data_IF_577782576913
#
_entry.id   IF_577782576913
#
_cell.length_a   1.000
_cell.length_b   1.000
_cell.length_c   1.000
_cell.angle_alpha   90.00
_cell.angle_beta   90.00
_cell.angle_gamma   90.00
#
_symmetry.space_group_name_H-M   'P 1'
#
loop_
_entity.id
_entity.type
_entity.pdbx_description
1 polymer ?
#
# COMPACT_ATOMS: atom_id res chain seq x y z
N UNK A 1 50.21 13.17 25.90
CA UNK A 1 50.91 13.43 24.93
C UNK A 1 49.80 13.85 23.56
N UNK A 2 49.62 14.96 24.22
CA UNK A 2 48.85 15.65 22.60
C UNK A 2 48.67 15.70 21.71
N UNK A 3 47.47 14.87 21.44
CA UNK A 3 46.91 14.75 20.07
C UNK A 3 46.47 15.53 19.26
N UNK A 4 47.38 15.74 18.50
CA UNK A 4 47.21 17.18 17.19
C UNK A 4 46.20 17.02 16.50
N UNK A 5 45.20 18.48 16.40
CA UNK A 5 43.72 17.89 14.93
C UNK A 5 44.32 17.54 13.61
N UNK A 6 43.73 17.21 12.78
CA UNK A 6 44.01 16.80 11.63
C UNK A 6 43.35 18.16 11.13
N UNK A 7 43.86 19.01 10.34
CA UNK A 7 44.11 20.35 9.46
C UNK A 7 43.16 19.41 8.07
N UNK A 8 42.23 20.13 7.67
CA UNK A 8 41.43 19.60 6.27
C UNK A 8 41.39 21.57 5.53
N UNK A 9 42.88 21.81 4.16
CA UNK A 9 42.66 22.83 3.83
C UNK A 9 41.42 22.30 1.90
N UNK A 10 41.05 23.75 1.61
CA UNK A 10 40.60 24.31 0.48
C UNK A 10 41.31 24.57 -0.46
N UNK A 11 41.35 24.32 -2.16
CA UNK A 11 42.37 24.62 -2.71
C UNK A 11 42.39 26.51 -2.83
N UNK A 12 42.43 26.96 -2.05
CA UNK A 12 42.68 28.61 -1.72
C UNK A 12 43.38 29.14 0.00
N UNK A 13 43.29 27.87 0.64
CA UNK A 13 44.52 27.94 1.52
C UNK A 13 44.16 28.83 2.64
N UNK A 14 42.66 29.37 3.04
CA UNK A 14 41.86 29.51 4.38
C UNK A 14 41.33 28.46 5.27
N UNK A 15 41.51 28.92 6.31
CA UNK A 15 41.61 28.01 7.58
C UNK A 15 39.65 28.50 7.82
N UNK A 16 38.58 27.67 7.80
CA UNK A 16 37.45 27.89 8.51
C UNK A 16 36.88 27.27 9.64
N UNK A 17 36.95 28.28 10.58
CA UNK A 17 36.69 27.89 12.33
C UNK A 17 34.99 27.20 12.12
N UNK A 18 34.53 26.36 12.77
CA UNK A 18 32.48 26.59 12.87
C UNK A 18 32.02 27.71 13.48
N UNK A 19 31.09 28.24 12.71
CA UNK A 19 30.35 29.55 13.18
C UNK A 19 29.72 29.28 14.85
N UNK A 20 29.89 29.45 15.90
CA UNK A 20 29.04 28.98 16.89
C UNK A 20 27.55 30.03 16.54
N UNK A 21 26.41 29.36 16.08
CA UNK A 21 25.37 30.07 16.70
C UNK A 21 25.74 31.12 17.99
N UNK A 22 25.65 31.86 18.37
CA UNK A 22 25.15 32.97 19.22
C UNK A 22 23.53 33.89 18.90
N UNK A 23 22.71 32.90 19.42
CA UNK A 23 21.41 33.68 19.14
C UNK A 23 20.46 33.12 20.29
N UNK A 24 19.42 34.08 20.50
CA UNK A 24 18.57 33.60 21.19
C UNK A 24 17.68 32.04 20.29
N UNK A 25 17.81 30.49 20.67
CA UNK A 25 16.93 30.22 20.21
C UNK A 25 15.53 30.51 20.08
N UNK A 26 14.68 30.79 19.24
CA UNK A 26 13.14 30.70 19.35
C UNK A 26 12.32 29.40 18.90
N UNK A 27 11.41 29.53 19.06
CA UNK A 27 10.24 28.43 19.10
C UNK A 27 9.76 28.57 17.55
N UNK A 28 10.30 27.38 16.88
CA UNK A 28 9.60 27.40 15.41
C UNK A 28 7.89 27.00 15.15
N UNK A 29 7.45 26.84 16.62
CA UNK A 29 6.04 26.63 16.66
C UNK A 29 5.17 27.95 16.73
N UNK A 30 5.59 28.70 17.59
CA UNK A 30 5.22 29.71 18.42
C UNK A 30 5.73 30.96 18.78
N UNK A 31 7.15 31.13 18.24
CA UNK A 31 7.82 32.27 18.63
C UNK A 31 8.51 32.53 19.95
N UNK A 32 8.45 31.84 21.02
CA UNK A 32 8.55 32.41 22.33
C UNK A 32 9.73 31.28 22.44
N UNK A 33 10.55 31.92 23.20
CA UNK A 33 12.54 31.64 23.61
C UNK A 33 11.57 29.62 23.56
N UNK A 34 12.98 28.76 23.05
CA UNK A 34 12.85 27.38 22.78
C UNK A 34 14.19 27.35 23.28
N UNK A 35 14.34 25.73 23.41
CA UNK A 35 15.59 24.74 22.99
C UNK A 35 15.13 23.41 22.39
N UNK A 36 15.79 22.78 21.90
CA UNK A 36 15.80 21.40 20.90
C UNK A 36 15.01 20.28 21.81
N UNK A 37 13.50 19.81 21.19
CA UNK A 37 12.80 19.11 21.46
C UNK A 37 12.13 18.02 20.75
N UNK A 38 12.29 17.20 20.94
CA UNK A 38 11.41 15.81 19.76
C UNK A 38 12.01 16.19 18.18
N UNK A 39 13.73 17.04 18.29
CA UNK A 39 13.95 16.84 16.87
C UNK A 39 14.18 18.03 15.94
N UNK A 40 13.32 19.32 16.63
CA UNK A 40 13.31 20.58 16.47
C UNK A 40 13.48 21.55 17.91
N UNK A 41 13.34 22.74 17.30
CA UNK A 41 13.38 24.17 18.43
C UNK A 41 12.03 24.43 18.84
N UNK A 42 11.77 23.98 20.42
CA UNK A 42 10.59 23.84 20.60
C UNK A 42 10.56 24.96 22.33
N UNK A 43 9.52 25.39 22.65
CA UNK A 43 9.48 25.98 24.01
C UNK A 43 8.88 25.06 24.38
N UNK A 44 8.90 24.97 26.03
CA UNK A 44 8.40 23.79 26.83
C UNK A 44 6.89 23.61 26.97
N UNK A 45 5.93 24.77 26.29
CA UNK A 45 4.66 24.46 25.83
C UNK A 45 4.21 23.87 24.96
N UNK A 46 5.10 24.35 23.42
CA UNK A 46 5.00 22.65 22.69
C UNK A 46 5.29 22.26 22.23
N UNK A 47 6.69 21.54 23.50
CA UNK A 47 6.72 19.99 23.83
C UNK A 47 5.69 19.61 24.50
N UNK A 48 5.28 20.22 25.54
CA UNK A 48 4.38 19.42 26.57
C UNK A 48 2.83 19.19 25.73
N UNK A 49 2.30 20.00 24.85
CA UNK A 49 1.66 19.97 24.13
C UNK A 49 1.71 18.91 22.84
N UNK A 50 2.64 18.85 22.06
CA UNK A 50 3.03 17.88 21.47
C UNK A 50 3.07 16.44 22.18
N UNK A 51 3.62 16.17 23.05
CA UNK A 51 3.77 15.32 23.79
C UNK A 51 2.14 14.68 24.20
N UNK A 52 1.35 15.18 24.97
CA UNK A 52 0.45 15.14 25.30
C UNK A 52 -0.84 14.65 23.77
N UNK A 53 -0.66 15.11 23.11
CA UNK A 53 -1.49 14.92 21.59
C UNK A 53 -0.98 13.43 21.62
N UNK A 54 0.34 13.12 21.12
CA UNK A 54 0.61 11.83 20.89
C UNK A 54 0.35 10.72 21.64
N UNK A 55 0.74 10.91 23.25
CA UNK A 55 0.39 10.03 24.15
C UNK A 55 -1.09 9.99 24.57
N UNK A 56 -1.98 10.48 23.95
CA UNK A 56 -3.48 10.27 24.26
C UNK A 56 -4.46 10.13 22.86
N UNK A 57 -3.49 10.32 21.74
CA UNK A 57 -3.71 10.17 20.63
C UNK A 57 -5.29 11.16 20.41
N UNK A 58 -4.82 12.19 20.92
CA UNK A 58 -5.60 13.31 20.60
C UNK A 58 -6.10 13.71 19.38
N UNK A 59 -7.02 13.47 18.48
CA UNK A 59 -8.17 14.14 17.47
C UNK A 59 -8.25 15.31 17.85
N UNK A 60 -8.10 16.75 17.18
CA UNK A 60 -8.30 17.99 17.44
C UNK A 60 -8.96 18.35 15.87
N UNK A 61 -9.92 19.09 16.20
CA UNK A 61 -10.80 19.64 14.85
C UNK A 61 -10.54 21.31 14.83
N UNK A 62 -10.68 21.88 13.46
CA UNK A 62 -10.14 23.66 13.65
C UNK A 62 -11.66 24.04 13.46
N UNK A 63 -11.76 25.12 14.05
CA UNK A 63 -13.28 25.83 13.78
C UNK A 63 -13.47 26.91 13.22
N UNK A 64 -12.00 27.11 12.19
CA UNK A 64 -11.92 27.95 11.32
C UNK A 64 -11.38 27.46 10.13
N UNK A 65 -11.08 28.30 9.19
CA UNK A 65 -10.32 27.62 8.04
C UNK A 65 -8.51 26.69 8.05
N UNK A 66 -8.54 26.58 9.23
CA UNK A 66 -7.34 25.80 9.12
C UNK A 66 -6.13 26.46 9.33
N UNK A 67 -5.93 27.72 8.91
CA UNK A 67 -5.09 28.94 8.78
C UNK A 67 -4.53 29.35 10.00
N UNK A 68 -4.83 28.94 11.59
CA UNK A 68 -4.81 29.75 12.67
C UNK A 68 -3.12 30.01 12.74
N UNK A 69 -3.03 31.39 13.33
CA UNK A 69 -1.51 31.83 13.31
C UNK A 69 -1.01 31.25 14.59
N UNK A 70 0.19 30.99 14.81
CA UNK A 70 0.50 30.88 16.66
C UNK A 70 1.76 31.37 16.98
N UNK A 71 1.68 32.03 17.78
CA UNK A 71 2.14 32.91 18.63
C UNK A 71 1.98 32.45 20.11
N UNK A 72 2.63 32.92 21.17
CA UNK A 72 3.08 32.43 22.54
C UNK A 72 1.35 32.91 23.01
N UNK A 73 0.71 33.68 22.66
CA UNK A 73 -1.00 34.03 23.21
C UNK A 73 -1.64 33.39 22.68
N UNK A 74 -1.63 32.92 21.50
CA UNK A 74 -2.81 32.54 20.81
C UNK A 74 -2.92 30.96 20.23
N UNK A 75 -1.36 30.34 20.66
CA UNK A 75 -1.36 29.07 20.37
C UNK A 75 -2.67 28.20 21.15
N UNK A 76 -2.90 28.44 22.49
CA UNK A 76 -3.75 27.40 22.92
C UNK A 76 -4.98 27.99 22.24
N UNK A 77 -5.25 28.74 21.05
CA UNK A 77 -6.90 29.14 20.40
C UNK A 77 -7.35 27.71 19.57
N UNK A 78 -6.33 26.97 18.83
CA UNK A 78 -6.80 26.24 18.12
C UNK A 78 -5.38 25.01 18.39
N UNK A 79 -5.65 23.85 18.79
CA UNK A 79 -5.05 22.73 19.04
C UNK A 79 -5.10 22.00 17.60
N UNK A 80 -5.73 22.01 16.45
CA UNK A 80 -5.72 21.23 15.55
C UNK A 80 -4.38 22.47 14.90
N UNK A 81 -4.20 23.33 14.61
CA UNK A 81 -3.52 23.81 13.66
C UNK A 81 -1.77 24.11 14.94
N UNK A 82 -2.31 23.89 15.75
CA UNK A 82 -0.81 24.00 17.06
C UNK A 82 -0.27 22.83 16.29
N UNK A 83 -1.41 21.66 16.49
CA UNK A 83 -0.55 20.09 16.22
C UNK A 83 0.03 20.18 14.92
N UNK A 84 -0.98 20.24 13.73
CA UNK A 84 -0.57 20.69 12.66
C UNK A 84 1.04 21.22 12.10
N UNK A 85 0.98 22.47 12.69
CA UNK A 85 2.39 22.97 13.35
C UNK A 85 3.98 22.57 13.50
N UNK A 86 3.46 21.79 14.86
CA UNK A 86 4.90 21.08 15.66
C UNK A 86 4.57 19.91 14.54
N UNK A 87 4.39 19.21 13.69
CA UNK A 87 4.76 18.14 12.58
C UNK A 87 5.20 19.21 11.84
N UNK A 88 4.87 20.06 11.41
CA UNK A 88 5.44 20.90 9.99
C UNK A 88 7.01 21.51 10.30
N UNK A 89 7.37 21.82 11.60
CA UNK A 89 8.56 22.26 12.04
C UNK A 89 9.31 21.22 12.27
N UNK A 90 9.14 19.49 12.28
CA UNK A 90 9.69 18.17 12.29
C UNK A 90 9.95 17.56 13.88
N UNK A 91 8.63 17.50 14.53
CA UNK A 91 8.47 17.24 15.72
C UNK A 91 8.13 15.65 15.50
N UNK A 92 9.15 14.78 16.09
CA UNK A 92 9.01 13.33 15.43
C UNK A 92 8.71 12.51 16.88
N UNK A 93 7.84 11.91 16.84
CA UNK A 93 7.30 10.97 18.13
C UNK A 93 8.05 9.93 18.41
N UNK A 94 9.24 9.33 17.42
CA UNK A 94 10.62 8.70 17.76
C UNK A 94 11.24 9.06 19.01
N UNK A 95 11.40 10.31 19.29
CA UNK A 95 12.11 10.92 20.57
C UNK A 95 11.30 10.51 21.89
N UNK A 96 9.86 10.09 21.38
CA UNK A 96 9.04 10.05 23.01
C UNK A 96 8.92 8.53 23.33
N UNK A 97 9.44 7.47 22.44
CA UNK A 97 9.89 6.17 22.94
C UNK A 97 11.52 5.98 23.53
N UNK A 98 12.51 7.18 23.07
CA UNK A 98 13.69 7.00 23.78
C UNK A 98 13.97 7.32 25.52
N UNK A 99 13.04 7.81 25.44
CA UNK A 99 13.28 7.98 27.65
C UNK A 99 12.98 6.91 28.21
N UNK A 100 13.13 5.37 27.54
CA UNK A 100 13.15 4.17 28.63
C UNK A 100 14.17 3.57 27.98
N UNK A 101 15.23 3.70 27.96
CA UNK A 101 16.56 3.36 27.86
C UNK A 101 17.85 3.94 27.41
N UNK A 102 18.78 4.35 28.51
CA UNK A 102 20.06 4.80 28.47
C UNK A 102 20.92 3.85 28.18
N UNK A 103 22.04 4.62 27.61
CA UNK A 103 23.72 3.39 27.16
C UNK A 103 23.53 3.54 25.82
N UNK A 104 25.03 3.97 25.48
CA UNK A 104 26.07 3.85 24.34
C UNK A 104 25.72 3.73 22.77
N UNK A 105 26.74 4.60 22.60
CA UNK A 105 27.32 5.28 21.15
C UNK A 105 27.55 4.22 20.24
N UNK A 106 27.27 4.43 18.86
CA UNK A 106 28.27 3.76 17.90
C UNK A 106 27.96 4.39 16.69
N UNK A 107 28.81 4.38 15.91
CA UNK A 107 28.92 5.89 14.82
C UNK A 107 28.16 4.89 13.51
N UNK A 108 27.33 6.14 13.13
CA UNK A 108 26.34 5.72 12.03
C UNK A 108 27.39 5.93 10.71
N UNK A 109 27.66 5.43 9.62
CA UNK A 109 27.86 5.75 8.62
C UNK A 109 26.82 6.46 8.21
N UNK A 110 27.03 8.03 7.34
CA UNK A 110 26.23 8.74 6.72
C UNK A 110 25.85 7.98 5.16
N UNK A 111 25.11 7.20 5.21
CA UNK A 111 24.17 7.19 3.26
C UNK A 111 23.00 8.00 3.61
N UNK A 112 23.24 9.68 3.57
CA UNK A 112 22.30 10.35 3.00
C UNK A 112 21.61 10.36 2.35
N UNK A 113 20.51 10.00 1.56
CA UNK A 113 19.65 10.78 0.19
C UNK A 113 19.58 12.31 0.89
N UNK A 114 19.73 13.12 0.20
CA UNK A 114 19.26 14.26 0.42
C UNK A 114 17.80 14.52 0.29
N UNK A 115 16.75 14.81 1.20
CA UNK A 115 15.42 14.98 1.36
C UNK A 115 14.92 14.24 2.53
N UNK A 116 14.16 15.12 3.62
CA UNK A 116 13.79 14.86 4.23
C UNK A 116 12.36 13.50 4.34
N UNK A 117 12.36 12.79 4.92
CA UNK A 117 11.13 11.57 4.87
C UNK A 117 9.75 12.10 5.41
N UNK A 118 8.68 12.66 4.44
CA UNK A 118 7.50 13.13 4.78
C UNK A 118 6.90 11.63 4.51
N UNK A 119 5.99 12.36 6.01
CA UNK A 119 5.10 10.99 6.17
C UNK A 119 4.73 10.25 5.57
N UNK A 120 4.15 8.43 5.36
CA UNK A 120 3.35 8.53 4.04
C UNK A 120 2.47 8.73 3.39
N UNK A 121 1.21 9.45 4.14
CA UNK A 121 -0.09 9.70 4.37
C UNK A 121 0.03 10.99 3.55
N UNK A 122 1.79 12.36 4.03
CA UNK A 122 1.75 13.18 3.28
C UNK A 122 2.19 13.14 2.24
N UNK A 123 2.57 11.96 2.16
CA UNK A 123 3.26 11.88 0.64
C UNK A 123 2.23 11.41 -0.33
N UNK A 124 1.76 10.48 0.25
CA UNK A 124 0.33 9.97 -0.46
C UNK A 124 -0.61 11.12 -1.07
N UNK A 125 -1.05 12.31 0.09
CA UNK A 125 -1.55 13.72 -0.62
C UNK A 125 -0.59 14.62 -1.26
N UNK A 126 0.80 14.49 -1.11
CA UNK A 126 0.88 15.20 -2.24
C UNK A 126 1.55 14.52 -3.16
N UNK A 127 1.50 13.37 -3.54
CA UNK A 127 0.93 13.03 -4.86
C UNK A 127 -0.31 12.87 -5.38
N UNK A 128 -1.36 12.68 -4.14
CA UNK A 128 -2.93 13.47 -4.82
C UNK A 128 -2.75 15.05 -5.35
N UNK A 129 -2.15 15.59 -4.57
CA UNK A 129 -1.96 17.62 -5.37
C UNK A 129 -1.52 17.81 -6.45
N UNK A 130 -0.50 16.56 -6.85
CA UNK A 130 0.06 16.56 -8.04
C UNK A 130 -0.30 15.98 -9.38
N UNK A 131 -1.76 14.98 -8.77
CA UNK A 131 -2.38 14.65 -10.36
C UNK A 131 -4.08 14.87 -10.29
N UNK A 132 -4.10 16.33 -9.56
CA UNK A 132 -4.79 17.17 -10.10
C UNK A 132 -5.01 17.05 -11.70
N UNK A 133 -6.14 16.25 -12.64
CA UNK A 133 -7.16 16.71 -13.96
C UNK A 133 -6.81 15.26 -14.40
N UNK A 134 -6.65 14.22 -14.28
CA UNK A 134 -7.50 12.85 -15.06
C UNK A 134 -8.69 11.87 -14.09
N UNK A 135 -10.09 12.39 -13.68
CA UNK A 135 -10.37 11.75 -12.93
C UNK A 135 -11.31 10.42 -14.18
N UNK A 136 -11.33 9.42 -14.27
CA UNK A 136 -11.85 8.56 -15.27
C UNK A 136 -13.57 8.30 -14.64
N UNK A 137 -14.24 8.81 -15.50
CA UNK A 137 -15.61 8.27 -15.09
C UNK A 137 -16.14 7.16 -15.19
N UNK A 138 -16.49 6.04 -14.11
CA UNK A 138 -16.88 4.72 -14.07
C UNK A 138 -17.80 4.92 -15.17
N UNK A 139 -18.91 6.01 -15.61
CA UNK A 139 -19.64 5.39 -17.07
C UNK A 139 -18.64 4.95 -18.20
N UNK A 140 -18.20 5.01 -18.51
CA UNK A 140 -16.95 4.51 -19.64
C UNK A 140 -17.24 3.03 -19.55
N UNK A 141 -17.46 2.25 -19.02
CA UNK A 141 -17.89 0.79 -18.97
C UNK A 141 -19.08 0.65 -19.46
N UNK A 142 -20.43 1.56 -19.41
CA UNK A 142 -21.44 1.31 -20.10
C UNK A 142 -21.69 0.91 -21.19
N UNK A 143 -20.60 1.65 -21.98
CA UNK A 143 -20.38 2.04 -23.50
C UNK A 143 -20.41 0.15 -23.82
N UNK A 144 -19.58 -0.83 -23.17
CA UNK A 144 -19.59 -1.76 -23.46
C UNK A 144 -20.58 -3.27 -23.30
N UNK A 145 -21.49 -2.72 -22.47
CA UNK A 145 -22.79 -3.42 -21.91
C UNK A 145 -23.76 -3.77 -23.25
N UNK A 146 -23.38 -3.01 -24.21
CA UNK A 146 -24.67 -2.51 -25.27
C UNK A 146 -23.83 -3.67 -26.45
N UNK A 147 -23.04 -4.45 -26.44
CA UNK A 147 -22.76 -5.47 -27.47
C UNK A 147 -22.83 -6.73 -27.05
N UNK A 148 -23.64 -7.37 -26.80
CA UNK A 148 -24.03 -8.83 -26.79
C UNK A 148 -22.92 -9.43 -27.84
N UNK A 149 -21.81 -10.04 -27.61
CA UNK A 149 -21.59 -10.94 -27.95
C UNK A 149 -20.18 -11.45 -27.48
N UNK A 150 -20.07 -12.83 -27.43
CA UNK A 150 -19.81 -13.48 -26.49
C UNK A 150 -18.02 -14.19 -26.70
N UNK A 151 -17.19 -13.00 -27.88
CA UNK A 151 -15.91 -13.70 -28.26
C UNK A 151 -14.63 -13.89 -27.08
N UNK A 152 -13.95 -14.69 -27.39
CA UNK A 152 -12.64 -14.34 -26.63
C UNK A 152 -11.95 -13.06 -26.48
N UNK A 153 -11.77 -12.50 -27.56
CA UNK A 153 -11.35 -10.87 -27.63
C UNK A 153 -12.16 -9.82 -27.20
N UNK A 154 -13.50 -10.13 -26.64
CA UNK A 154 -14.39 -9.46 -25.95
C UNK A 154 -13.98 -8.87 -24.77
N UNK A 155 -14.09 -10.40 -23.93
CA UNK A 155 -13.46 -10.83 -22.68
C UNK A 155 -12.30 -9.69 -22.71
N UNK A 156 -11.37 -10.78 -22.96
CA UNK A 156 -10.31 -9.86 -22.77
C UNK A 156 -9.91 -8.25 -22.64
N UNK A 157 -10.74 -7.71 -23.82
CA UNK A 157 -10.87 -5.98 -23.89
C UNK A 157 -11.52 -5.74 -22.75
N UNK A 158 -12.91 -6.35 -22.81
CA UNK A 158 -13.47 -6.02 -20.99
C UNK A 158 -12.80 -5.85 -19.99
N UNK A 159 -12.17 -6.64 -19.37
CA UNK A 159 -11.02 -7.30 -18.59
C UNK A 159 -10.31 -6.17 -18.72
N UNK A 160 -9.14 -5.96 -19.96
CA UNK A 160 -8.25 -4.91 -19.59
C UNK A 160 -8.42 -3.63 -19.41
N UNK A 161 -9.98 -3.18 -19.80
CA UNK A 161 -10.54 -1.57 -19.95
C UNK A 161 -11.26 -1.94 -17.96
N UNK A 162 -11.62 -2.66 -17.09
CA UNK A 162 -11.71 -2.70 -16.05
C UNK A 162 -10.32 -2.84 -15.24
N UNK A 163 -9.36 -3.31 -15.71
CA UNK A 163 -8.20 -3.17 -14.82
C UNK A 163 -7.58 -1.79 -14.93
N UNK A 164 -7.74 -1.25 -16.54
CA UNK A 164 -6.93 0.29 -16.34
C UNK A 164 -8.12 1.52 -15.37
N UNK A 165 -9.34 1.02 -15.72
CA UNK A 165 -10.42 1.51 -14.89
C UNK A 165 -9.36 1.91 -13.62
N UNK A 166 -9.73 0.12 -12.87
CA UNK A 166 -9.88 0.51 -11.74
C UNK A 166 -7.68 1.00 -11.01
N UNK A 167 -7.18 0.99 -11.91
CA UNK A 167 -5.82 1.89 -11.70
C UNK A 167 -6.17 3.39 -11.73
N UNK A 168 -7.03 4.07 -12.49
CA UNK A 168 -7.11 5.23 -12.45
C UNK A 168 -7.90 6.60 -11.70
N UNK A 169 -8.80 5.60 -10.82
CA UNK A 169 -10.59 6.24 -10.35
C UNK A 169 -9.62 6.97 -9.00
N UNK A 170 -10.26 8.10 -8.81
CA UNK A 170 -10.27 9.39 -7.93
C UNK A 170 -11.78 9.37 -7.16
N UNK A 171 -11.38 9.25 -5.23
CA UNK A 171 -11.97 9.96 -4.51
C UNK A 171 -11.18 10.36 -2.87
N UNK A 172 -11.94 10.90 -2.19
CA UNK A 172 -11.51 11.08 -0.96
C UNK A 172 -12.31 10.48 0.58
N UNK A 173 -11.50 9.81 0.88
CA UNK A 173 -12.32 9.30 2.32
C UNK A 173 -11.08 8.26 3.42
N UNK A 174 -11.85 7.56 4.62
CA UNK A 174 -11.37 7.02 5.97
C UNK A 174 -11.50 5.43 6.10
N UNK A 175 -10.54 5.36 6.86
CA UNK A 175 -9.79 4.20 6.77
C UNK A 175 -10.68 2.59 7.55
N UNK A 176 -11.29 2.65 8.23
CA UNK A 176 -12.49 1.57 8.97
C UNK A 176 -14.31 1.74 8.29
N UNK A 177 -14.67 0.96 7.84
CA UNK A 177 -15.51 0.48 7.33
C UNK A 177 -16.36 -0.13 7.76
N UNK A 178 -17.92 -0.73 7.29
CA UNK A 178 -18.60 -1.99 7.28
C UNK A 178 -18.16 -2.67 6.28
N UNK A 179 -18.09 -3.96 5.90
CA UNK A 179 -17.58 -5.05 4.92
C UNK A 179 -19.35 -4.78 3.76
N UNK A 180 -20.23 -4.84 4.24
CA UNK A 180 -21.23 -4.03 2.91
C UNK A 180 -21.12 -2.59 2.82
N UNK A 181 -20.65 -1.81 3.58
CA UNK A 181 -20.33 -0.76 2.64
C UNK A 181 -19.21 -0.35 2.16
N UNK A 182 -18.45 -1.12 2.52
CA UNK A 182 -17.15 -1.36 1.99
C UNK A 182 -16.91 -1.73 0.38
N UNK A 183 -17.64 -2.59 0.72
CA UNK A 183 -17.93 -3.63 -1.08
C UNK A 183 -19.12 -3.12 -1.84
N UNK A 184 -20.11 -2.08 -1.34
CA UNK A 184 -20.82 -1.59 -1.97
C UNK A 184 -20.31 0.14 -2.85
N UNK A 185 -19.63 0.73 -1.57
CA UNK A 185 -18.89 2.24 -1.65
C UNK A 185 -17.47 2.08 -1.57
N UNK A 186 -16.46 1.07 -2.49
CA UNK A 186 -15.19 1.21 -2.17
C UNK A 186 -14.26 2.29 -1.89
N UNK A 187 -14.34 2.97 -2.57
CA UNK A 187 -13.99 4.34 -2.51
C UNK A 187 -14.11 4.72 -0.89
N UNK A 188 -15.19 4.27 0.11
CA UNK A 188 -14.80 4.31 1.36
C UNK A 188 -13.73 4.19 2.27
N UNK A 189 -13.20 3.16 1.99
CA UNK A 189 -12.25 2.46 2.32
C UNK A 189 -10.59 3.18 2.31
N UNK A 190 -10.13 3.76 1.46
CA UNK A 190 -8.89 4.11 0.92
C UNK A 190 -9.57 5.26 -0.11
N UNK A 191 -8.22 6.99 -0.34
CA UNK A 191 -8.87 7.86 -1.07
C UNK A 191 -8.50 6.45 -2.49
N UNK A 192 -9.35 7.01 -3.50
CA UNK A 192 -8.86 6.18 -4.86
C UNK A 192 -8.16 7.13 -5.66
N UNK A 193 -6.82 6.91 -5.60
CA UNK A 193 -5.80 7.44 -6.28
C UNK A 193 -4.73 6.50 -7.21
N UNK A 194 -4.42 6.86 -8.28
CA UNK A 194 -3.32 5.86 -9.17
C UNK A 194 -2.79 5.04 -8.59
N UNK A 195 -2.98 3.99 -9.18
CA UNK A 195 -1.83 2.43 -8.53
C UNK A 195 -0.75 2.79 -9.59
N UNK A 196 0.09 3.72 -8.76
CA UNK A 196 1.86 3.96 -8.72
C UNK A 196 2.49 2.69 -8.55
N UNK A 197 2.71 1.65 -9.13
CA UNK A 197 3.28 0.52 -9.69
C UNK A 197 4.89 0.98 -9.26
N UNK A 198 5.76 1.98 -9.82
CA UNK A 198 7.21 1.61 -10.08
C UNK A 198 7.44 2.21 -8.35
N UNK A 199 9.14 2.04 -8.60
CA UNK A 199 10.05 1.87 -6.87
C UNK A 199 10.27 3.56 -6.92
N UNK A 200 9.48 3.87 -5.95
CA UNK A 200 9.66 4.89 -5.76
C UNK A 200 10.32 5.27 -3.85
N UNK A 201 9.32 4.82 -3.34
CA UNK A 201 9.52 4.72 -1.97
C UNK A 201 9.72 2.61 -1.11
N UNK A 202 11.04 2.91 0.02
CA UNK A 202 10.73 1.73 0.38
C UNK A 202 9.55 1.40 1.42
N UNK A 203 9.58 0.13 1.51
CA UNK A 203 8.75 -0.63 2.65
C UNK A 203 8.52 -0.10 3.87
N UNK A 204 7.68 0.59 4.83
CA UNK A 204 8.18 0.72 6.36
C UNK A 204 6.71 0.00 6.98
N UNK A 205 6.77 -0.18 8.47
CA UNK A 205 5.33 -1.19 8.75
C UNK A 205 4.38 0.39 8.79
N UNK A 206 4.72 1.52 9.02
CA UNK A 206 3.39 2.89 9.18
C UNK A 206 3.13 2.47 7.57
N UNK A 207 3.63 2.15 6.22
CA UNK A 207 2.42 2.30 5.18
C UNK A 207 2.06 1.14 5.16
N UNK A 208 1.83 0.17 5.85
CA UNK A 208 1.32 -1.14 5.48
C UNK A 208 -0.15 -0.85 5.38
N UNK A 209 -1.22 -0.80 6.42
CA UNK A 209 -2.27 0.02 6.38
C UNK A 209 -2.63 0.35 4.91
N UNK A 210 -1.98 1.70 4.89
CA UNK A 210 -2.21 2.48 3.63
C UNK A 210 -2.08 1.38 2.41
N UNK A 211 -1.39 0.81 2.52
CA UNK A 211 -1.09 -0.13 0.57
C UNK A 211 -2.12 -0.81 0.98
N UNK A 212 -2.61 -2.09 1.77
CA UNK A 212 -3.57 -2.59 2.76
C UNK A 212 -4.85 -1.89 1.78
N UNK A 213 -5.28 -0.73 2.23
CA UNK A 213 -6.41 -0.21 2.40
C UNK A 213 -6.21 0.15 1.03
N UNK A 214 -5.73 1.12 0.27
CA UNK A 214 -5.71 1.35 -1.25
C UNK A 214 -5.54 0.10 -2.11
N UNK A 215 -5.29 -1.24 -1.78
CA UNK A 215 -5.18 -2.68 -2.74
C UNK A 215 -6.90 -3.19 -2.24
N UNK A 216 -7.18 -3.12 -1.50
CA UNK A 216 -8.18 -3.62 -1.08
C UNK A 216 -9.61 -3.17 -1.71
N UNK A 217 -9.32 -1.19 -1.83
CA UNK A 217 -9.98 -0.70 -2.84
C UNK A 217 -10.21 -0.98 -3.92
N UNK A 218 -8.78 -1.19 -4.52
CA UNK A 218 -8.81 -1.29 -5.91
C UNK A 218 -9.39 -2.91 -6.02
N UNK A 219 -9.11 -3.87 -5.75
CA UNK A 219 -10.33 -5.43 -5.68
C UNK A 219 -11.44 -5.20 -5.14
N UNK A 220 -12.03 -4.42 -4.25
CA UNK A 220 -13.44 -4.07 -4.74
C UNK A 220 -14.24 -2.98 -5.34
N UNK A 221 -13.21 -1.90 -5.99
CA UNK A 221 -13.63 -1.68 -7.54
C UNK A 221 -13.50 -2.58 -8.47
N UNK A 222 -13.05 -3.67 -8.66
CA UNK A 222 -12.91 -5.06 -9.39
C UNK A 222 -13.58 -6.06 -9.58
N UNK A 223 -13.87 -6.21 -8.49
CA UNK A 223 -14.95 -7.32 -7.97
C UNK A 223 -16.93 -6.28 -8.49
N UNK A 224 -16.80 -4.99 -8.29
CA UNK A 224 -17.84 -4.45 -8.64
C UNK A 224 -18.16 -4.45 -9.86
N UNK A 225 -16.98 -4.51 -10.82
CA UNK A 225 -17.24 -4.77 -12.50
C UNK A 225 -17.32 -5.79 -12.95
N UNK A 226 -17.31 -7.03 -11.69
CA UNK A 226 -17.41 -8.56 -12.39
C UNK A 226 -18.98 -9.04 -12.92
N UNK A 227 -18.79 -8.86 -14.22
CA UNK A 227 -20.43 -9.35 -14.89
C UNK A 227 -21.18 -10.42 -14.27
N UNK A 228 -20.56 -11.63 -14.23
CA UNK A 228 -21.25 -13.12 -13.43
C UNK A 228 -21.60 -12.50 -12.04
N UNK A 229 -21.09 -11.77 -11.34
CA UNK A 229 -21.65 -11.55 -9.90
C UNK A 229 -23.36 -11.53 -10.07
N UNK A 230 -23.35 -11.07 -10.79
CA UNK A 230 -25.35 -10.96 -11.11
C UNK A 230 -25.87 -12.81 -10.52
N UNK A 231 -24.91 -13.20 -11.28
CA UNK A 231 -25.35 -14.94 -10.68
C UNK A 231 -25.64 -15.60 -9.79
N UNK A 232 -24.99 -14.55 -8.85
CA UNK A 232 -24.65 -15.20 -7.06
C UNK A 232 -25.40 -14.26 -6.14
N UNK A 233 -25.75 -15.24 -5.38
CA UNK A 233 -27.21 -14.36 -4.28
C UNK A 233 -26.37 -13.09 -3.75
N UNK A 234 -26.90 -12.06 -3.35
CA UNK A 234 -26.37 -10.91 -2.77
C UNK A 234 -26.01 -11.19 -1.52
N UNK A 235 -26.56 -12.18 -0.42
CA UNK A 235 -25.96 -12.67 0.46
C UNK A 235 -24.92 -13.46 0.71
N UNK A 236 -25.06 -13.78 -0.70
CA UNK A 236 -23.07 -14.74 -0.58
C UNK A 236 -22.03 -14.08 -1.00
N UNK A 237 -22.52 -13.01 -2.04
CA UNK A 237 -21.48 -12.29 -2.90
C UNK A 237 -20.47 -12.15 -2.00
N UNK A 238 -20.35 -11.04 -0.54
CA UNK A 238 -19.46 -10.59 0.28
C UNK A 238 -18.58 -11.79 0.50
N UNK A 239 -19.42 -12.72 1.02
CA UNK A 239 -18.82 -13.97 1.35
C UNK A 239 -17.57 -14.49 0.44
N UNK A 240 -17.64 -14.75 -0.97
CA UNK A 240 -16.96 -14.83 -2.01
C UNK A 240 -16.12 -13.50 -2.13
N UNK A 241 -16.33 -12.50 -2.01
CA UNK A 241 -15.43 -11.46 -2.37
C UNK A 241 -13.85 -10.93 -1.37
N UNK A 242 -14.75 -11.75 -0.08
CA UNK A 242 -13.66 -11.36 1.24
C UNK A 242 -13.04 -12.88 0.63
N UNK A 243 -13.54 -13.75 0.99
CA UNK A 243 -12.98 -15.34 1.00
C UNK A 243 -11.20 -15.33 -0.25
N UNK A 244 -11.69 -14.46 -1.34
CA UNK A 244 -10.85 -14.80 -2.72
C UNK A 244 -10.31 -13.14 -2.62
N UNK A 245 -10.27 -12.50 -1.53
CA UNK A 245 -9.65 -11.19 -1.57
C UNK A 245 -8.01 -11.21 -1.80
N UNK A 246 -7.34 -11.83 -0.52
CA UNK A 246 -5.93 -12.05 -0.43
C UNK A 246 -5.33 -12.93 -1.70
N UNK A 247 -5.89 -13.67 -2.51
CA UNK A 247 -5.10 -14.27 -3.39
C UNK A 247 -5.30 -13.72 -4.30
N UNK A 248 -5.90 -12.59 -5.11
CA UNK A 248 -6.38 -11.88 -6.29
C UNK A 248 -5.42 -11.25 -5.85
N UNK A 249 -4.92 -10.17 -4.39
CA UNK A 249 -4.10 -9.13 -4.40
C UNK A 249 -2.78 -10.10 -4.42
N UNK A 250 -2.33 -10.84 -4.12
CA UNK A 250 -1.18 -11.66 -4.28
C UNK A 250 -0.40 -11.75 -5.94
N UNK A 251 -1.78 -12.20 -6.85
CA UNK A 251 -1.87 -12.70 -8.12
C UNK A 251 -1.57 -11.19 -9.17
N UNK A 252 -2.06 -10.04 -8.34
CA UNK A 252 -2.21 -8.59 -8.77
C UNK A 252 -0.68 -7.94 -8.63
N UNK A 253 -0.64 -8.19 -7.42
CA UNK A 253 1.06 -7.60 -7.25
C UNK A 253 1.80 -8.80 -8.15
N UNK A 254 2.11 -9.82 -7.97
CA UNK A 254 3.40 -10.58 -8.45
C UNK A 254 3.20 -10.43 -10.47
N UNK A 255 1.78 -9.91 -10.68
CA UNK A 255 1.87 -9.79 -12.20
C UNK A 255 2.19 -7.82 -12.49
N UNK A 256 1.41 -6.97 -11.54
CA UNK A 256 2.18 -6.03 -11.77
C UNK A 256 3.54 -5.98 -11.15
N UNK A 257 4.64 -6.67 -10.81
CA UNK A 257 5.45 -6.40 -10.37
C UNK A 257 6.32 -7.24 -11.75
N UNK A 258 6.02 -8.43 -11.97
CA UNK A 258 6.87 -8.88 -13.20
C UNK A 258 7.37 -7.80 -14.28
N UNK A 259 6.13 -6.57 -14.70
CA UNK A 259 5.85 -5.90 -15.65
C UNK A 259 6.63 -4.59 -15.85
N UNK A 260 7.55 -4.46 -14.65
CA UNK A 260 8.78 -3.70 -14.39
C UNK A 260 10.02 -3.98 -14.62
N UNK A 261 10.64 -3.80 -15.54
CA UNK A 261 12.45 -3.68 -15.72
C UNK A 261 12.95 -2.86 -14.70
N UNK A 262 13.35 -3.49 -13.61
CA UNK A 262 13.94 -2.42 -12.49
C UNK A 262 15.27 -3.92 -12.27
N UNK A 263 16.79 -3.16 -12.35
CA UNK A 263 17.85 -4.18 -12.00
C UNK A 263 17.65 -4.44 -10.72
N UNK A 264 16.84 -4.04 -9.66
CA UNK A 264 16.43 -4.86 -8.11
C UNK A 264 15.73 -5.61 -7.94
N UNK A 265 15.63 -6.39 -7.59
CA UNK A 265 14.72 -7.74 -6.73
C UNK A 265 14.41 -7.13 -6.01
N UNK A 266 12.60 -6.57 -6.52
CA UNK A 266 11.68 -6.29 -5.19
C UNK A 266 9.99 -6.11 -5.57
N UNK A 267 9.52 -6.59 -4.63
CA UNK A 267 7.60 -6.61 -4.66
C UNK A 267 7.34 -5.36 -4.76
N UNK A 268 6.57 -4.67 -5.70
CA UNK A 268 5.92 -3.45 -5.88
C UNK A 268 4.47 -3.16 -5.34
N UNK A 269 4.11 -2.64 -5.03
CA UNK A 269 2.33 -1.99 -4.36
C UNK A 269 2.49 -0.64 -4.98
N UNK A 270 1.04 -0.99 -5.80
CA UNK A 270 0.44 0.54 -5.78
C UNK A 270 0.34 1.94 -5.48
N UNK A 271 1.19 2.26 -4.63
CA UNK A 271 1.51 3.37 -4.54
C UNK A 271 3.10 3.97 -3.99
N UNK A 272 3.58 3.41 -4.91
CA UNK A 272 5.25 3.81 -5.37
C UNK A 272 5.53 3.09 -4.00
N UNK A 273 5.48 1.98 -3.19
CA UNK A 273 6.13 1.38 -2.30
C UNK A 273 6.47 0.14 -3.09
N UNK A 274 7.66 -0.13 -2.44
CA UNK A 274 8.38 -1.67 -2.94
C UNK A 274 9.70 -2.16 -1.40
N UNK A 275 9.27 -3.30 -2.17
CA UNK A 275 10.05 -4.29 -0.58
C UNK A 275 10.88 -5.16 -1.45
N UNK A 276 12.25 -4.54 -1.37
CA UNK A 276 13.45 -5.49 -1.55
C UNK A 276 13.84 -6.91 -1.06
N UNK A 277 13.78 -7.73 -1.94
CA UNK A 277 14.35 -8.83 -1.94
C UNK A 277 15.51 -9.41 -1.97
N UNK A 278 15.46 -9.59 -0.51
CA UNK A 278 17.42 -9.92 -0.41
C UNK A 278 17.69 -11.30 0.14
N UNK A 279 18.21 -12.16 -0.69
CA UNK A 279 18.29 -13.77 -0.42
C UNK A 279 18.93 -13.70 1.09
N UNK A 280 20.40 -12.64 1.13
CA UNK A 280 21.11 -12.92 2.36
C UNK A 280 20.85 -12.31 3.45
N UNK A 281 19.31 -11.87 3.49
CA UNK A 281 18.73 -10.95 4.63
C UNK A 281 19.25 -11.06 6.11
N UNK A 282 20.21 -10.73 7.18
CA UNK A 282 20.73 -11.17 8.54
C UNK A 282 18.80 -11.40 8.87
N UNK A 283 19.08 -12.35 10.33
CA UNK A 283 17.96 -12.18 11.08
C UNK A 283 17.37 -11.24 11.44
N UNK A 284 17.87 -10.27 12.05
CA UNK A 284 17.56 -8.85 12.60
C UNK A 284 16.89 -8.12 11.76
N UNK A 285 17.02 -8.16 10.72
CA UNK A 285 16.65 -7.27 9.33
C UNK A 285 15.76 -8.17 9.01
N UNK A 286 15.25 -9.41 9.37
CA UNK A 286 14.05 -9.55 8.29
C UNK A 286 12.27 -9.55 9.17
N UNK A 287 11.59 -9.09 8.35
CA UNK A 287 10.44 -9.05 8.85
C UNK A 287 9.39 -10.08 8.79
N UNK A 288 8.17 -9.85 9.56
CA UNK A 288 7.10 -10.84 9.27
C UNK A 288 6.65 -11.52 8.02
N UNK A 289 7.38 -10.62 6.71
CA UNK A 289 6.80 -10.69 5.44
C UNK A 289 8.23 -11.57 4.37
N UNK A 290 9.23 -11.16 5.19
CA UNK A 290 9.97 -11.54 4.12
C UNK A 290 10.46 -13.15 3.26
N UNK A 291 10.07 -13.90 4.09
CA UNK A 291 10.10 -14.90 3.35
C UNK A 291 8.57 -15.45 2.74
N UNK A 292 7.41 -14.94 2.71
CA UNK A 292 6.29 -14.90 1.62
C UNK A 292 6.45 -13.82 0.36
N UNK A 293 7.53 -12.94 0.56
CA UNK A 293 8.28 -12.21 -0.43
C UNK A 293 9.68 -12.74 -1.15
N UNK A 294 9.77 -13.31 -0.82
CA UNK A 294 11.00 -14.45 -1.07
C UNK A 294 10.58 -15.61 -1.82
N UNK A 295 9.36 -16.30 -1.69
CA UNK A 295 8.61 -17.22 -2.46
C UNK A 295 7.71 -16.51 -3.22
N UNK A 296 6.83 -15.74 -3.46
CA UNK A 296 6.21 -14.79 -3.88
C UNK A 296 7.52 -14.02 -5.51
N UNK A 297 8.19 -14.04 -4.95
CA UNK A 297 9.58 -13.35 -6.36
C UNK A 297 9.56 -14.27 -7.19
N UNK A 298 10.60 -15.19 -6.28
CA UNK A 298 11.27 -16.44 -7.10
C UNK A 298 10.32 -17.61 -7.72
N UNK A 299 9.23 -17.49 -7.24
CA UNK A 299 8.40 -19.33 -7.76
C UNK A 299 7.24 -18.28 -8.11
N UNK A 300 6.68 -17.23 -7.93
CA UNK A 300 5.75 -16.27 -8.85
C UNK A 300 6.13 -15.37 -10.20
N UNK A 301 6.69 -14.55 -9.42
CA UNK A 301 7.50 -13.16 -10.05
C UNK A 301 8.48 -13.40 -11.56
N UNK A 302 9.13 -14.24 -11.07
CA UNK A 302 10.41 -14.62 -11.91
C UNK A 302 10.06 -15.47 -13.20
N UNK A 303 8.59 -16.86 -13.03
CA UNK A 303 8.23 -17.28 -13.52
C UNK A 303 7.21 -16.57 -14.83
N UNK A 304 6.41 -16.03 -14.64
CA UNK A 304 5.63 -14.53 -14.99
C UNK A 304 6.55 -13.72 -15.87
N UNK A 305 7.77 -13.42 -15.79
CA UNK A 305 8.67 -12.88 -16.73
C UNK A 305 9.36 -13.72 -17.22
N UNK A 306 9.82 -14.93 -17.08
CA UNK A 306 10.62 -15.93 -18.05
C UNK A 306 9.69 -16.06 -19.07
N UNK A 307 8.69 -16.69 -19.05
CA UNK A 307 7.20 -16.43 -19.93
C UNK A 307 6.80 -15.69 -19.90
N UNK A 308 6.83 -14.38 -19.84
CA UNK A 308 6.45 -12.86 -20.92
C UNK A 308 4.60 -13.06 -20.42
N UNK A 309 4.56 -13.35 -19.06
CA UNK A 309 2.96 -13.28 -19.26
C UNK A 309 2.38 -12.03 -19.65
N UNK A 310 1.29 -12.04 -20.30
CA UNK A 310 0.64 -10.92 -21.14
C UNK A 310 -0.16 -10.52 -20.16
N UNK A 311 -1.34 -8.91 -20.45
CA UNK A 311 -2.45 -8.63 -19.97
C UNK A 311 -3.35 -9.11 -20.25
N UNK A 312 -4.04 -10.05 -21.57
CA UNK A 312 -4.87 -10.51 -21.64
C UNK A 312 -4.87 -11.89 -20.68
N UNK A 313 -3.71 -12.64 -20.91
CA UNK A 313 -3.79 -13.74 -19.77
C UNK A 313 -3.86 -13.81 -18.53
N UNK A 314 -2.90 -13.18 -17.74
CA UNK A 314 -3.41 -12.51 -16.63
C UNK A 314 -5.03 -11.73 -16.83
N UNK A 315 -5.78 -10.70 -17.06
CA UNK A 315 -7.29 -10.80 -16.99
C UNK A 315 -7.69 -12.09 -16.91
N UNK A 316 -7.86 -12.88 -18.00
CA UNK A 316 -8.46 -13.99 -17.66
C UNK A 316 -8.11 -14.74 -16.47
N UNK A 317 -6.78 -15.09 -16.50
CA UNK A 317 -6.61 -16.06 -15.35
C UNK A 317 -7.49 -15.22 -13.99
N UNK A 318 -7.19 -14.22 -13.88
CA UNK A 318 -7.74 -12.86 -12.71
C UNK A 318 -9.12 -13.59 -12.38
N UNK A 319 -9.91 -13.21 -13.34
CA UNK A 319 -11.45 -13.58 -13.79
C UNK A 319 -11.54 -15.32 -12.97
N UNK A 320 -11.10 -15.97 -14.16
CA UNK A 320 -11.36 -17.42 -13.35
C UNK A 320 -11.15 -17.60 -12.09
N UNK A 321 -9.71 -17.20 -11.48
CA UNK A 321 -9.05 -17.37 -9.85
C UNK A 321 -10.11 -16.53 -9.41
N UNK A 322 -10.84 -15.23 -9.28
CA UNK A 322 -11.49 -14.28 -8.78
C UNK A 322 -12.65 -15.56 -8.46
N UNK A 323 -13.66 -16.32 -8.96
CA UNK A 323 -14.61 -17.17 -9.28
C UNK A 323 -14.37 -18.55 -8.46
N UNK A 324 -12.77 -18.17 -7.38
CA UNK A 324 -12.70 -19.27 -6.72
C UNK A 324 -13.98 -20.17 -5.65
N UNK A 325 -13.77 -20.84 -5.81
CA UNK A 325 -14.84 -22.60 -4.72
C UNK A 325 -14.21 -21.94 -3.29
N UNK A 326 -15.42 -21.57 -2.13
CA UNK A 326 -15.74 -20.98 -1.05
C UNK A 326 -16.64 -22.24 -0.08
N UNK A 327 -15.56 -22.75 0.36
CA UNK A 327 -16.92 -23.49 1.17
C UNK A 327 -17.64 -23.64 2.15
N UNK A 328 -17.86 -22.16 2.76
CA UNK A 328 -19.21 -21.56 3.06
C UNK A 328 -20.25 -21.53 1.97
N UNK A 329 -20.21 -21.25 1.02
CA UNK A 329 -21.08 -21.04 0.06
C UNK A 329 -22.36 -22.31 -0.07
N UNK A 330 -23.77 -22.02 -0.76
CA UNK A 330 -24.58 -22.77 -0.65
C UNK A 330 -24.28 -23.87 -2.52
N UNK A 331 -24.49 -25.05 -2.41
CA UNK A 331 -23.85 -25.63 -3.31
C UNK A 331 -24.78 -24.89 -4.80
N UNK A 332 -25.72 -24.35 -4.19
CA UNK A 332 -26.49 -23.90 -5.51
C UNK A 332 -25.33 -22.91 -6.62
N UNK A 333 -25.00 -21.98 -5.59
CA UNK A 333 -23.98 -21.03 -5.73
C UNK A 333 -22.29 -21.59 -6.36
N UNK A 334 -22.15 -22.61 -5.71
CA UNK A 334 -20.69 -23.73 -6.24
C UNK A 334 -20.93 -24.00 -7.15
N UNK A 335 -21.83 -24.55 -7.49
CA UNK A 335 -22.15 -25.11 -9.45
C UNK A 335 -22.48 -23.67 -10.29
N UNK A 336 -23.05 -22.75 -9.86
CA UNK A 336 -22.96 -21.42 -10.48
C UNK A 336 -21.65 -21.50 -11.10
N UNK A 337 -20.60 -20.91 -9.88
CA UNK A 337 -19.06 -20.84 -9.67
C UNK A 337 -18.26 -21.64 -10.47
N UNK A 338 -18.49 -22.81 -10.45
CA UNK A 338 -17.71 -24.06 -11.18
C UNK A 338 -17.95 -23.86 -13.03
N UNK A 339 -19.33 -23.51 -13.21
CA UNK A 339 -19.13 -22.93 -14.52
C UNK A 339 -18.81 -21.96 -15.20
N UNK A 340 -19.16 -20.66 -13.69
CA UNK A 340 -18.17 -19.47 -14.71
C UNK A 340 -16.83 -19.50 -14.91
N UNK A 341 -15.78 -20.60 -14.09
CA UNK A 341 -14.74 -21.26 -14.35
C UNK A 341 -14.07 -22.02 -15.02
N UNK A 342 -15.38 -22.93 -15.47
CA UNK A 342 -15.19 -23.28 -16.56
C UNK A 342 -15.18 -22.37 -18.18
N UNK A 343 -16.12 -21.57 -17.94
CA UNK A 343 -16.24 -20.46 -19.11
C UNK A 343 -14.76 -19.49 -19.43
N UNK A 344 -14.01 -19.48 -18.29
CA UNK A 344 -12.86 -18.50 -18.26
C UNK A 344 -11.78 -19.56 -18.46
N UNK A 345 -11.70 -20.90 -18.28
CA UNK A 345 -10.51 -21.74 -18.38
C UNK A 345 -10.66 -21.95 -20.08
N UNK A 346 -12.16 -22.11 -20.36
CA UNK A 346 -12.44 -22.23 -22.09
C UNK A 346 -11.77 -20.74 -22.55
N UNK A 347 -12.20 -19.67 -22.34
CA UNK A 347 -11.44 -18.50 -22.91
C UNK A 347 -10.43 -18.12 -22.77
N UNK A 348 -9.39 -19.15 -21.65
CA UNK A 348 -7.86 -19.06 -21.44
C UNK A 348 -7.32 -19.93 -22.74
N UNK A 349 -8.10 -20.75 -23.06
CA UNK A 349 -7.45 -22.11 -23.51
C UNK A 349 -7.51 -21.83 -25.17
N UNK A 350 -8.70 -20.98 -25.84
CA UNK A 350 -8.59 -20.67 -27.08
C UNK A 350 -8.22 -19.12 -27.20
N UNK A 351 -7.75 -18.54 -26.00
CA UNK A 351 -7.06 -17.42 -26.34
C UNK A 351 -5.37 -17.73 -26.84
N UNK A 352 -4.70 -19.05 -25.77
CA UNK A 352 -3.53 -19.30 -25.83
C UNK A 352 -3.20 -20.20 -27.45
N UNK A 353 -4.66 -21.03 -27.57
CA UNK A 353 -4.51 -21.79 -29.18
C UNK A 353 -4.31 -21.02 -30.17
N UNK A 354 -4.82 -19.80 -30.10
CA UNK A 354 -4.94 -18.60 -30.96
C UNK A 354 -3.12 -17.80 -31.23
N UNK A 355 -2.66 -17.75 -29.98
CA UNK A 355 -1.42 -17.27 -29.92
C UNK A 355 -0.40 -18.38 -30.07
N UNK A 356 -0.28 -19.20 -29.96
CA UNK A 356 0.83 -20.54 -30.02
C UNK A 356 0.31 -22.22 -30.34
N UNK A 357 1.17 -22.88 -30.61
CA UNK A 357 0.90 -23.83 -30.74
C UNK A 357 -0.20 -24.86 -30.02
N UNK A 358 -0.02 -26.39 -30.01
CA UNK A 358 -1.08 -26.93 -28.85
C UNK A 358 -0.17 -27.30 -27.66
N UNK A 359 1.13 -27.62 -27.83
CA UNK A 359 2.27 -28.36 -27.26
C UNK A 359 2.28 -26.82 -26.44
N UNK A 360 2.78 -25.56 -27.07
CA UNK A 360 3.42 -24.48 -25.98
C UNK A 360 1.74 -24.08 -24.99
N UNK A 361 0.54 -24.34 -25.62
CA UNK A 361 -0.16 -23.82 -24.73
C UNK A 361 -0.09 -24.96 -23.91
N UNK A 362 -0.45 -25.95 -24.13
CA UNK A 362 -0.53 -26.70 -22.53
C UNK A 362 0.56 -26.99 -21.63
N UNK A 363 2.17 -26.45 -21.71
CA UNK A 363 3.24 -25.94 -20.97
C UNK A 363 2.56 -24.61 -20.61
N UNK A 364 2.30 -23.66 -21.41
CA UNK A 364 1.71 -22.02 -20.31
C UNK A 364 0.67 -22.26 -19.71
N UNK A 365 -0.44 -23.04 -19.85
CA UNK A 365 -1.43 -23.24 -18.70
C UNK A 365 -0.73 -23.84 -17.63
N UNK A 366 0.23 -25.13 -18.28
CA UNK A 366 0.87 -26.05 -16.88
C UNK A 366 2.04 -25.22 -15.64
N UNK A 367 2.52 -24.09 -16.49
CA UNK A 367 3.24 -22.79 -15.93
C UNK A 367 2.06 -21.78 -14.97
N UNK A 368 0.99 -21.42 -15.18
CA UNK A 368 0.08 -20.55 -14.83
C UNK A 368 -0.34 -21.21 -13.60
N UNK A 369 -1.20 -22.35 -13.84
CA UNK A 369 -1.31 -23.62 -12.38
C UNK A 369 -0.65 -23.60 -12.07
N UNK A 370 0.53 -23.92 -11.83
CA UNK A 370 1.78 -23.94 -10.99
C UNK A 370 2.05 -22.85 -9.75
N UNK A 371 1.75 -21.87 -10.56
CA UNK A 371 2.13 -19.89 -10.13
C UNK A 371 0.92 -20.04 -9.22
N UNK A 372 -0.27 -20.65 -9.84
CA UNK A 372 -1.75 -19.97 -8.58
C UNK A 372 -1.26 -20.99 -7.86
N UNK A 373 -0.89 -22.24 -7.46
CA UNK A 373 -1.09 -22.89 -6.71
C UNK A 373 0.00 -22.12 -5.25
N UNK A 374 1.15 -21.79 -5.65
CA UNK A 374 2.15 -21.08 -5.27
C UNK A 374 1.26 -19.76 -4.23
N UNK A 375 0.95 -18.96 -5.47
CA UNK A 375 -0.11 -17.58 -4.72
C UNK A 375 -0.99 -18.56 -3.60
N UNK A 376 -1.55 -19.67 -3.86
CA UNK A 376 -3.11 -19.99 -2.80
C UNK A 376 -1.86 -20.43 -1.57
N UNK A 377 -1.20 -20.93 -1.17
CA UNK A 377 -0.51 -21.38 -0.52
C UNK A 377 0.49 -20.37 0.27
N UNK A 378 0.94 -18.85 -0.29
CA UNK A 378 1.14 -18.04 0.11
C UNK A 378 0.32 -16.91 0.77
N UNK A 379 -0.98 -17.01 -0.24
CA UNK A 379 -1.43 -16.10 0.55
C UNK A 379 -2.48 -16.69 2.09
N UNK A 380 -2.08 -17.88 1.82
CA UNK A 380 -3.06 -18.35 3.49
C UNK A 380 -2.57 -18.52 4.25
N UNK A 381 -1.08 -18.37 3.99
CA UNK A 381 0.11 -17.74 4.86
C UNK A 381 -0.01 -16.39 5.23
N UNK A 382 0.13 -15.39 4.34
CA UNK A 382 -0.25 -14.04 4.45
C UNK A 382 -1.50 -13.90 5.21
N UNK A 383 -2.30 -14.51 5.46
CA UNK A 383 -4.02 -14.35 5.69
C UNK A 383 -3.47 -14.56 7.38
N UNK A 384 -3.05 -15.69 7.88
CA UNK A 384 -2.68 -15.87 9.42
C UNK A 384 -1.64 -14.92 9.56
N UNK A 385 -0.55 -14.22 9.25
CA UNK A 385 0.10 -12.99 9.23
C UNK A 385 -0.40 -11.56 9.56
N UNK A 386 -0.99 -11.52 8.64
CA UNK A 386 -2.21 -10.31 8.93
C UNK A 386 -3.33 -10.73 10.34
N UNK A 387 -3.64 -11.32 10.09
CA UNK A 387 -4.68 -11.85 11.28
C UNK A 387 -3.86 -11.57 12.50
N UNK A 388 -2.79 -11.79 12.75
CA UNK A 388 -2.06 -11.97 14.03
C UNK A 388 -1.82 -10.41 14.20
N UNK A 389 -1.14 -9.78 12.96
CA UNK A 389 -0.94 -7.87 13.41
C UNK A 389 -2.56 -7.21 13.66
N UNK A 390 -3.35 -7.98 12.79
CA UNK A 390 -4.76 -7.32 13.61
C UNK A 390 -5.42 -7.77 14.66
N UNK A 391 -5.00 -9.07 15.47
CA UNK A 391 -5.14 -9.19 17.20
C UNK A 391 -4.17 -8.09 18.19
N UNK A 392 -3.20 -8.12 17.61
CA UNK A 392 -2.43 -7.18 18.20
C UNK A 392 -2.12 -6.00 18.25
N UNK A 393 -3.14 -5.47 17.26
CA UNK A 393 -3.13 -3.89 16.68
C UNK A 393 -1.59 -3.45 16.24
N UNK A 394 -0.72 -4.19 15.38
CA UNK A 394 0.52 -3.91 14.55
C UNK A 394 0.10 -2.85 13.60
N UNK A 395 1.15 -2.43 13.20
CA UNK A 395 1.21 -1.00 11.93
C UNK A 395 0.20 -1.06 11.83
N UNK A 396 -1.08 -0.34 12.58
CA UNK A 396 -2.60 0.15 12.45
C UNK A 396 -3.63 -0.72 11.76
N UNK A 397 -3.23 -2.21 11.74
CA UNK A 397 -4.14 -2.96 11.53
C UNK A 397 -5.65 -3.22 11.80
N UNK A 398 -5.40 -2.97 13.14
CA UNK A 398 -7.41 -2.91 14.34
C UNK A 398 -7.83 -2.80 12.78
N UNK A 399 -9.43 -2.70 12.65
CA UNK A 399 -10.27 -2.30 11.92
C UNK A 399 -11.09 -3.41 11.91
N UNK A 400 -12.05 -2.97 11.35
CA UNK A 400 -13.85 -4.44 11.00
C UNK A 400 -13.30 -4.89 9.89
N UNK A 401 -12.81 -4.01 9.12
CA UNK A 401 -12.72 -4.58 7.47
C UNK A 401 -11.96 -5.61 7.84
N UNK A 402 -10.63 -5.22 8.53
CA UNK A 402 -9.61 -5.98 8.49
C UNK A 402 -9.83 -7.39 9.22
N UNK A 403 -10.16 -7.10 10.06
CA UNK A 403 -10.90 -8.50 10.97
C UNK A 403 -11.51 -8.96 9.95
N UNK A 404 -12.47 -8.61 9.40
CA UNK A 404 -13.46 -9.52 8.44
C UNK A 404 -12.98 -10.13 7.58
N UNK A 405 -12.01 -9.54 7.01
CA UNK A 405 -11.24 -10.12 5.54
C UNK A 405 -10.02 -11.33 6.28
N UNK A 406 -9.49 -10.94 7.46
CA UNK A 406 -8.03 -11.99 8.04
C UNK A 406 -8.71 -12.87 8.79
N UNK A 407 -9.35 -12.16 10.14
CA UNK A 407 -9.45 -12.67 10.98
C UNK A 407 -10.61 -13.55 11.13
N UNK A 408 -12.20 -13.55 10.70
CA UNK A 408 -13.34 -13.74 10.67
C UNK A 408 -13.36 -15.03 9.71
N UNK A 409 -12.79 -14.70 8.39
CA UNK A 409 -13.01 -15.67 7.26
C UNK A 409 -12.21 -17.00 7.33
N UNK A 410 -11.11 -16.83 7.99
CA UNK A 410 -10.03 -17.96 8.68
C UNK A 410 -10.98 -19.18 9.75
#
# INVERSE_FOLDING_TARGET
MMQRPIKLEDDGGHIIEPLELTGPLNCLICGASGAKHYGTIACLGCKGFFRRSILLNKVYKCIRNKTCTMSPETRNGCHYCRLQKCYAVGMKTCYLQASRKSGSSRKIIDLSPKGSPTPPFLLVNQQLSKVENRCVSLGSLNAFKSQGNSSTNDIVQYFGEVERICDEVFDERTMDVDVDLAVSEPGRIAPRVDMEWGMRLPFTDDALKPIWCRQICNFFDYASFMPDMEMIDEKEKNRLILANSTRILSLTVAYKTQRLDHGVDAITFGLGFYYPVIEDQKPAEQTSFTELSRILFRDCIVPMREMHLSLAEYCIVKAMYFFSPVSTLSDRSLQIINRIREKYANVLNDYLLNEMGYMEAVERITKIHSILQVIEVTSNRFDKRMAGLVMVDSAGMLGRLSYDIHVRTN
#
